data_IF_691388981708
#
_entry.id   IF_691388981708
#
_cell.length_a   1.000
_cell.length_b   1.000
_cell.length_c   1.000
_cell.angle_alpha   90.00
_cell.angle_beta   90.00
_cell.angle_gamma   90.00
#
_symmetry.space_group_name_H-M   'P 1'
#
loop_
_entity.id
_entity.type
_entity.pdbx_description
1 polymer ?
#
# COMPACT_ATOMS: atom_id res chain seq x y z
N UNK A 1 -15.03 26.28 1.14
CA UNK A 1 -16.01 25.27 1.14
C UNK A 1 -15.26 24.07 1.08
N UNK A 2 -14.64 24.26 -0.19
CA UNK A 2 -13.30 23.32 -1.08
C UNK A 2 -12.43 22.84 0.42
N UNK A 3 -11.68 23.70 1.05
CA UNK A 3 -10.77 23.26 1.97
C UNK A 3 -11.59 22.68 3.10
N UNK A 4 -12.57 22.68 3.99
CA UNK A 4 -13.72 21.88 4.41
C UNK A 4 -13.28 20.86 4.41
N UNK A 5 -14.50 20.38 2.93
CA UNK A 5 -14.13 19.19 2.81
C UNK A 5 -13.28 17.98 2.28
N UNK A 6 -11.68 18.93 2.07
CA UNK A 6 -10.18 18.29 1.94
C UNK A 6 -9.94 17.54 3.61
N UNK A 7 -10.04 18.49 4.56
CA UNK A 7 -9.97 18.19 6.41
C UNK A 7 -10.93 17.30 6.36
N UNK A 8 -12.06 17.28 5.88
CA UNK A 8 -12.86 16.11 6.30
C UNK A 8 -12.53 14.53 5.80
N UNK A 9 -11.98 14.56 4.57
CA UNK A 9 -11.44 13.49 3.68
C UNK A 9 -10.32 12.92 4.53
N UNK A 10 -9.84 13.75 5.23
CA UNK A 10 -8.68 13.66 6.00
C UNK A 10 -8.56 12.81 6.91
N UNK A 11 -9.89 13.52 7.62
CA UNK A 11 -10.63 12.46 8.96
C UNK A 11 -11.37 11.42 8.85
N UNK A 12 -11.40 10.79 7.52
CA UNK A 12 -11.88 9.70 7.20
C UNK A 12 -10.69 8.53 7.48
N UNK A 13 -11.68 7.40 8.21
CA UNK A 13 -10.34 6.11 8.19
C UNK A 13 -10.32 5.55 7.30
N UNK A 14 -9.29 4.61 7.49
CA UNK A 14 -9.21 3.47 6.51
C UNK A 14 -9.81 2.67 5.84
N UNK A 15 -10.52 2.05 7.08
CA UNK A 15 -11.46 1.21 7.01
C UNK A 15 -12.64 1.11 5.90
N UNK A 16 -12.63 2.03 5.86
CA UNK A 16 -14.10 3.16 4.68
C UNK A 16 -13.70 2.51 2.93
N UNK A 17 -12.28 2.73 2.72
CA UNK A 17 -11.51 2.96 1.34
C UNK A 17 -11.51 1.67 1.16
N UNK A 18 -10.89 0.64 1.40
CA UNK A 18 -10.80 -1.02 0.91
C UNK A 18 -11.56 -1.43 1.28
N UNK A 19 -11.87 -2.24 0.33
CA UNK A 19 -13.02 -3.37 -0.25
C UNK A 19 -12.02 -4.81 0.85
N UNK A 20 -13.09 -5.53 1.50
CA UNK A 20 -12.81 -6.57 2.21
C UNK A 20 -12.52 -8.05 0.96
N UNK A 21 -13.02 -7.38 0.19
CA UNK A 21 -12.54 -8.46 -1.07
C UNK A 21 -11.46 -8.28 -1.56
N UNK A 22 -10.56 -7.03 -1.53
CA UNK A 22 -9.16 -6.97 -2.63
C UNK A 22 -8.89 -8.41 -1.93
N UNK A 23 -8.00 -9.10 -3.02
CA UNK A 23 -7.43 -10.40 -2.57
C UNK A 23 -6.07 -9.73 -1.99
N UNK A 24 -5.18 -9.97 -0.76
CA UNK A 24 -4.15 -9.78 -0.02
C UNK A 24 -3.05 -10.70 -0.67
N UNK A 25 -2.26 -10.23 -1.35
CA UNK A 25 -0.83 -10.94 -2.31
C UNK A 25 -0.08 -11.62 -1.08
N UNK A 26 0.67 -12.16 -0.70
CA UNK A 26 1.52 -12.50 0.22
C UNK A 26 1.91 -14.29 -0.37
N UNK A 27 3.41 -14.29 0.40
CA UNK A 27 4.90 -15.02 -0.29
C UNK A 27 5.02 -16.10 1.58
N UNK A 28 5.15 -16.75 1.33
CA UNK A 28 6.03 -17.62 2.62
C UNK A 28 7.54 -16.97 2.43
N UNK A 29 8.29 -16.88 3.32
CA UNK A 29 9.93 -16.63 3.77
C UNK A 29 10.81 -17.52 3.50
N UNK A 30 10.68 -18.36 2.86
CA UNK A 30 11.47 -19.16 1.49
C UNK A 30 11.20 -19.13 0.27
N UNK A 31 10.32 -18.16 -0.01
CA UNK A 31 10.32 -18.04 -1.91
C UNK A 31 10.91 -17.21 -1.97
N UNK A 32 11.57 -17.40 -3.38
CA UNK A 32 12.75 -16.68 -3.93
C UNK A 32 11.84 -15.46 -4.84
N UNK A 33 13.26 -15.03 -4.82
CA UNK A 33 13.17 -13.32 -5.29
C UNK A 33 12.32 -13.33 -6.95
N UNK A 34 12.71 -14.03 -7.81
CA UNK A 34 12.09 -14.49 -8.78
C UNK A 34 10.84 -14.29 -9.04
N UNK A 35 10.30 -15.48 -8.18
CA UNK A 35 9.16 -16.11 -8.16
C UNK A 35 8.12 -14.82 -7.53
N UNK A 36 8.48 -13.93 -6.43
CA UNK A 36 7.92 -12.58 -6.08
C UNK A 36 8.46 -11.42 -6.79
N UNK A 37 8.87 -11.56 -7.75
CA UNK A 37 9.03 -10.52 -9.31
C UNK A 37 8.03 -10.83 -10.23
N UNK A 38 7.77 -12.40 -10.10
CA UNK A 38 6.61 -12.41 -11.20
C UNK A 38 5.11 -12.42 -11.04
N UNK A 39 4.87 -12.63 -9.68
CA UNK A 39 3.92 -12.39 -8.57
C UNK A 39 3.74 -11.37 -8.80
N UNK A 40 4.64 -10.07 -8.37
CA UNK A 40 4.25 -8.77 -8.78
C UNK A 40 3.97 -8.07 -10.35
N UNK A 41 4.69 -8.45 -11.11
CA UNK A 41 4.31 -8.23 -12.46
C UNK A 41 3.11 -8.56 -12.92
N UNK A 42 3.20 -10.29 -12.72
CA UNK A 42 1.07 -10.50 -12.88
C UNK A 42 0.09 -10.11 -12.60
N UNK A 43 0.61 -9.72 -11.25
CA UNK A 43 -0.17 -9.10 -10.41
C UNK A 43 -0.33 -7.72 -10.36
N UNK A 44 0.30 -6.62 -11.07
CA UNK A 44 0.66 -5.25 -11.22
C UNK A 44 0.54 -4.77 -10.07
N UNK A 45 1.14 -5.30 -9.17
CA UNK A 45 1.32 -4.79 -7.73
C UNK A 45 2.63 -4.45 -7.56
N UNK A 46 2.88 -2.97 -6.84
CA UNK A 46 4.41 -3.02 -6.46
C UNK A 46 4.96 -3.35 -4.64
N UNK A 47 4.23 -4.14 -4.10
CA UNK A 47 4.52 -4.93 -2.66
C UNK A 47 3.96 -6.26 -2.54
N UNK A 48 4.84 -7.24 -2.03
CA UNK A 48 4.43 -8.48 -1.31
C UNK A 48 4.87 -8.39 0.37
N UNK A 49 3.35 -9.10 0.57
CA UNK A 49 3.34 -8.92 2.29
C UNK A 49 4.03 -10.46 2.53
N UNK A 50 4.80 -11.09 3.11
CA UNK A 50 5.95 -11.77 3.55
C UNK A 50 5.31 -13.00 5.01
N UNK A 51 4.70 -13.60 4.84
CA UNK A 51 3.68 -14.16 5.93
C UNK A 51 4.35 -15.81 6.00
N UNK A 52 4.76 -15.84 7.39
CA UNK A 52 5.13 -16.97 7.81
C UNK A 52 4.01 -17.62 9.05
N UNK A 53 3.42 -18.58 8.57
CA UNK A 53 1.27 -19.07 8.70
C UNK A 53 0.89 -17.77 8.79
N UNK A 54 0.40 -17.36 10.01
CA UNK A 54 -0.71 -16.27 10.09
C UNK A 54 -0.07 -14.93 10.39
N UNK A 55 1.08 -15.16 10.92
CA UNK A 55 2.55 -14.29 11.07
C UNK A 55 2.96 -13.36 10.16
N UNK A 56 2.59 -12.15 9.79
CA UNK A 56 3.20 -11.12 9.40
C UNK A 56 4.97 -10.78 9.70
N UNK A 57 5.59 -11.20 8.62
CA UNK A 57 7.22 -10.99 9.27
C UNK A 57 7.97 -10.10 8.25
N UNK A 58 7.19 -10.21 6.97
CA UNK A 58 8.09 -8.77 6.24
C UNK A 58 7.40 -8.46 5.03
N UNK A 59 7.83 -7.33 4.56
CA UNK A 59 7.11 -6.67 2.99
C UNK A 59 8.49 -6.84 2.07
N UNK A 60 7.87 -6.91 1.19
CA UNK A 60 8.86 -6.78 -0.07
C UNK A 60 8.08 -5.97 -1.39
N UNK A 61 9.18 -4.66 -1.68
CA UNK A 61 8.64 -4.11 -2.90
C UNK A 61 9.59 -4.05 -3.83
N UNK A 62 9.33 -3.37 -4.79
CA UNK A 62 9.74 -2.80 -6.40
C UNK A 62 11.55 -2.29 -5.93
N UNK A 63 11.26 -1.57 -5.01
CA UNK A 63 12.35 -0.51 -4.43
C UNK A 63 13.33 -1.86 -3.54
N UNK A 64 12.82 -2.71 -3.32
CA UNK A 64 13.96 -3.43 -2.16
C UNK A 64 14.53 -4.60 -3.22
N UNK A 65 13.36 -4.98 -4.92
CA UNK A 65 14.25 -6.02 -5.84
C UNK A 65 15.09 -5.29 -6.50
N UNK A 66 15.16 -4.01 -6.94
CA UNK A 66 16.18 -3.16 -7.54
C UNK A 66 17.33 -2.69 -6.62
N UNK A 67 17.27 -2.30 -4.85
CA UNK A 67 18.27 -1.79 -4.03
C UNK A 67 18.97 -2.92 -3.98
N UNK A 68 18.46 -3.80 -3.27
CA UNK A 68 18.59 -4.92 -2.39
C UNK A 68 19.45 -6.56 -3.48
N UNK A 69 19.15 -6.57 -4.30
CA UNK A 69 18.86 -7.81 -5.02
C UNK A 69 19.50 -7.29 -6.36
N UNK A 70 19.31 -6.68 -7.56
CA UNK A 70 20.17 -5.97 -8.45
C UNK A 70 20.97 -5.54 -8.17
N UNK A 71 21.06 -4.47 -7.77
CA UNK A 71 22.22 -3.73 -7.23
C UNK A 71 23.52 -4.12 -6.38
N UNK A 72 23.04 -4.67 -5.08
CA UNK A 72 23.85 -5.98 -4.54
C UNK A 72 24.50 -7.10 -5.34
N UNK A 73 23.89 -7.00 -6.48
CA UNK A 73 24.68 -7.91 -7.43
C UNK A 73 24.46 -9.45 -7.20
N UNK A 74 23.07 -9.74 -6.37
CA UNK A 74 22.26 -10.74 -5.77
C UNK A 74 21.47 -11.75 -7.00
N UNK A 75 21.71 -12.98 -7.26
CA UNK A 75 21.16 -13.58 -7.83
C UNK A 75 19.49 -13.46 -8.13
N UNK A 76 18.52 -13.56 -8.48
CA UNK A 76 17.20 -13.23 -8.11
C UNK A 76 16.51 -14.68 -7.39
N UNK A 77 17.32 -15.99 -8.51
CA UNK A 77 16.80 -16.91 -8.94
C UNK A 77 17.22 -18.37 -7.34
N UNK A 78 18.34 -17.42 -6.58
CA UNK A 78 19.02 -18.06 -5.84
C UNK A 78 18.77 -17.81 -4.44
N UNK A 79 18.07 -16.49 -4.59
CA UNK A 79 17.58 -14.92 -2.86
C UNK A 79 16.52 -15.90 -2.34
N UNK A 80 16.33 -15.90 -1.14
CA UNK A 80 15.02 -16.37 -0.33
C UNK A 80 14.78 -14.37 -0.24
N UNK A 81 13.23 -14.68 -0.07
CA UNK A 81 12.72 -12.98 0.02
C UNK A 81 13.05 -12.47 1.81
N UNK A 82 13.40 -14.06 2.40
CA UNK A 82 13.42 -13.59 3.70
C UNK A 82 14.94 -12.76 3.84
N UNK A 83 15.81 -12.89 2.89
CA UNK A 83 17.08 -12.27 3.02
C UNK A 83 16.95 -11.03 2.58
N UNK A 84 15.84 -10.22 1.96
CA UNK A 84 16.12 -8.58 1.57
C UNK A 84 14.81 -8.14 1.57
N UNK A 85 13.61 -8.73 2.28
CA UNK A 85 12.60 -8.05 2.79
C UNK A 85 13.00 -7.29 3.80
N UNK A 86 11.63 -6.53 3.86
CA UNK A 86 11.77 -5.00 5.31
C UNK A 86 11.45 -6.22 5.89
N UNK A 87 11.93 -6.29 7.36
CA UNK A 87 11.66 -7.65 8.52
C UNK A 87 10.42 -6.34 9.36
N UNK A 88 9.62 -7.26 9.98
CA UNK A 88 8.93 -6.27 11.09
C UNK A 88 8.32 -5.07 10.79
N UNK A 89 7.50 -5.01 9.40
CA UNK A 89 7.15 -4.10 8.61
C UNK A 89 6.10 -3.17 9.66
N UNK A 90 6.44 -2.21 9.58
CA UNK A 90 5.46 -0.96 9.87
C UNK A 90 4.68 -0.71 9.80
N UNK A 91 3.17 -1.03 10.49
CA UNK A 91 1.58 -1.53 10.46
C UNK A 91 0.70 -0.50 11.64
N UNK A 92 -0.02 -0.61 10.45
CA UNK A 92 -1.45 0.58 11.07
C UNK A 92 -2.72 -0.18 11.62
N UNK A 93 -3.61 0.79 12.56
CA UNK A 93 -4.83 -0.29 12.27
C UNK A 93 -5.84 0.32 11.11
N UNK A 94 -6.94 0.11 10.92
CA UNK A 94 -7.94 0.34 10.32
C UNK A 94 -8.59 1.58 10.50
N UNK A 95 -8.03 1.83 11.67
CA UNK A 95 -9.29 3.15 12.37
C UNK A 95 -8.20 4.45 12.14
N UNK A 96 -7.17 4.14 11.63
CA UNK A 96 -6.02 5.27 11.44
C UNK A 96 -6.95 6.18 10.23
N UNK A 97 -7.00 7.70 10.65
CA UNK A 97 -6.60 8.16 9.35
C UNK A 97 -6.46 8.54 8.08
N UNK A 98 -7.05 8.95 7.14
CA UNK A 98 -6.35 8.99 5.89
C UNK A 98 -5.45 9.80 5.89
N UNK A 99 -5.73 11.63 6.72
CA UNK A 99 -4.45 12.39 7.05
C UNK A 99 -3.29 11.70 8.03
N UNK A 100 -3.51 10.68 9.25
CA UNK A 100 -2.48 10.08 9.70
C UNK A 100 -1.55 9.04 8.50
N UNK A 101 -2.28 8.85 7.91
CA UNK A 101 -1.42 7.52 6.98
C UNK A 101 -0.73 8.72 5.93
N UNK A 102 -1.17 9.58 5.73
CA UNK A 102 -0.36 10.35 4.91
C UNK A 102 0.90 11.17 5.12
N UNK A 103 0.69 11.15 6.97
CA UNK A 103 1.87 11.90 7.22
C UNK A 103 2.70 10.82 7.60
N UNK A 104 2.85 9.70 7.61
CA UNK A 104 3.37 8.52 7.76
C UNK A 104 4.19 8.32 6.29
N UNK A 105 3.71 8.33 5.30
CA UNK A 105 4.19 8.35 3.71
C UNK A 105 4.86 9.41 3.76
N UNK A 106 4.74 10.48 4.06
CA UNK A 106 5.50 11.96 3.81
C UNK A 106 6.73 11.97 4.69
N UNK A 107 6.29 11.71 5.91
CA UNK A 107 7.34 11.84 6.49
C UNK A 107 8.64 10.99 7.14
N UNK A 108 7.82 9.83 7.12
CA UNK A 108 8.66 7.93 7.28
C UNK A 108 9.01 7.53 5.91
N UNK A 109 8.95 7.99 4.72
CA UNK A 109 8.99 7.79 3.40
C UNK A 109 8.36 6.34 3.13
N UNK A 110 7.15 5.92 4.03
CA UNK A 110 7.09 4.56 3.61
C UNK A 110 5.90 4.68 2.05
N UNK A 111 6.35 3.76 1.47
CA UNK A 111 5.45 3.85 0.19
C UNK A 111 4.20 2.99 0.51
N UNK A 112 4.59 2.21 1.00
CA UNK A 112 3.42 0.63 1.01
C UNK A 112 3.19 0.24 2.77
N UNK A 113 2.23 0.50 3.23
CA UNK A 113 1.42 0.29 4.95
C UNK A 113 0.76 -0.85 5.17
N UNK A 114 0.87 -1.93 5.77
CA UNK A 114 0.34 -3.18 5.70
C UNK A 114 -0.83 -2.25 6.98
N UNK A 115 -2.14 -2.75 6.76
CA UNK A 115 -3.62 -2.91 7.82
C UNK A 115 -3.67 -3.95 8.93
N UNK A 116 -3.28 -3.75 9.72
CA UNK A 116 -3.41 -4.78 11.04
C UNK A 116 -4.45 -4.79 12.13
N UNK A 117 -5.42 -5.84 11.94
CA UNK A 117 -6.00 -5.77 12.93
C UNK A 117 -6.09 -7.00 13.85
N UNK A 118 -5.97 -7.32 15.06
CA UNK A 118 -5.44 -7.88 15.80
C UNK A 118 -4.60 -9.16 15.63
N UNK A 119 -4.01 -8.85 15.18
CA UNK A 119 -2.63 -9.67 14.62
C UNK A 119 -2.89 -9.96 12.94
N UNK A 120 -4.12 -9.57 12.37
CA UNK A 120 -4.68 -10.11 11.18
C UNK A 120 -4.42 -8.92 9.87
N UNK A 121 -3.51 -9.51 8.79
CA UNK A 121 -3.70 -8.51 8.09
C UNK A 121 -4.77 -8.39 6.83
N UNK A 122 -5.32 -7.21 6.95
CA UNK A 122 -6.40 -6.52 6.01
C UNK A 122 -6.00 -6.08 5.17
N UNK A 123 -5.26 -5.28 4.97
CA UNK A 123 -5.16 -4.53 3.55
C UNK A 123 -3.55 -4.13 3.41
N UNK A 124 -3.01 -3.71 2.29
CA UNK A 124 -1.96 -2.98 2.26
C UNK A 124 -2.58 -1.98 1.06
N UNK A 125 -1.69 -0.49 1.42
CA UNK A 125 -2.46 0.60 0.89
C UNK A 125 -1.10 1.01 0.83
N UNK A 126 -0.80 1.48 -0.86
CA UNK A 126 0.17 2.40 -1.28
C UNK A 126 0.04 3.87 -1.34
N UNK A 127 0.67 4.57 -1.02
CA UNK A 127 1.52 5.92 -1.27
C UNK A 127 0.28 6.50 -2.09
N UNK A 128 0.21 5.57 -3.69
CA UNK A 128 -0.41 5.82 -4.88
C UNK A 128 -2.20 5.83 -3.97
N UNK A 129 -2.34 4.65 -3.34
CA UNK A 129 -3.95 4.93 -2.73
C UNK A 129 -4.65 5.40 -2.52
N UNK A 130 -3.68 6.33 -1.21
CA UNK A 130 -3.88 7.73 -0.74
C UNK A 130 -4.37 8.86 -1.40
N UNK A 131 -3.45 8.96 -2.80
CA UNK A 131 -3.24 10.00 -3.22
C UNK A 131 -4.44 10.20 -4.30
N UNK A 132 -4.32 8.89 -4.98
CA UNK A 132 -5.63 8.25 -6.08
C UNK A 132 -6.50 8.59 -5.62
N UNK A 133 -7.44 8.37 -4.11
CA UNK A 133 -8.87 8.66 -3.40
C UNK A 133 -8.68 9.99 -3.28
N UNK A 134 -7.67 10.93 -3.02
CA UNK A 134 -8.08 12.20 -2.66
C UNK A 134 -8.19 12.74 -4.53
N UNK A 135 -7.47 12.84 -4.87
CA UNK A 135 -7.55 13.01 -6.22
C UNK A 135 -9.03 13.11 -7.10
N UNK A 136 -9.08 11.44 -6.95
CA UNK A 136 -10.36 11.12 -7.59
C UNK A 136 -11.66 11.94 -7.02
N UNK A 137 -11.86 11.99 -5.73
CA UNK A 137 -13.02 12.84 -4.86
C UNK A 137 -12.98 14.42 -5.79
N UNK A 138 -11.77 14.87 -5.53
CA UNK A 138 -11.83 16.01 -6.22
C UNK A 138 -12.12 16.63 -7.54
N UNK A 139 -11.52 15.54 -8.27
CA UNK A 139 -12.31 15.46 -9.75
C UNK A 139 -13.72 15.50 -9.85
N UNK A 140 -14.23 14.64 -9.26
CA UNK A 140 -16.05 14.70 -8.66
C UNK A 140 -16.68 15.59 -8.49
N UNK A 141 -15.90 16.26 -7.89
CA UNK A 141 -16.45 17.64 -7.47
C UNK A 141 -16.80 18.70 -8.44
N UNK A 142 -15.13 19.00 -9.35
CA UNK A 142 -15.58 19.98 -10.11
C UNK A 142 -16.21 19.36 -11.19
N UNK A 143 -16.37 18.43 -11.66
CA UNK A 143 -17.16 17.72 -12.33
C UNK A 143 -18.55 18.68 -11.80
N UNK A 144 -19.24 17.92 -10.60
CA UNK A 144 -20.30 18.55 -10.30
C UNK A 144 -20.59 19.86 -10.65
N UNK A 145 -19.40 20.83 -10.51
CA UNK A 145 -19.38 22.20 -10.38
C UNK A 145 -19.39 22.46 -11.96
N UNK A 146 -19.40 21.66 -12.39
CA UNK A 146 -18.85 22.37 -14.46
C UNK A 146 -20.54 21.84 -14.58
N UNK A 147 -20.79 20.88 -14.14
CA UNK A 147 -22.29 20.27 -14.52
C UNK A 147 -23.17 20.80 -14.23
N UNK A 148 -22.94 21.50 -12.87
CA UNK A 148 -23.90 22.66 -12.49
C UNK A 148 -24.32 23.72 -12.97
N UNK A 149 -23.13 24.58 -13.72
CA UNK A 149 -22.59 25.92 -14.51
C UNK A 149 -23.21 25.41 -15.89
N UNK A 150 -23.14 24.20 -16.40
CA UNK A 150 -23.21 24.18 -17.74
C UNK A 150 -24.79 23.98 -18.00
N UNK A 151 -25.76 23.43 -17.14
CA UNK A 151 -27.00 22.85 -16.81
C UNK A 151 -27.97 23.63 -16.77
N UNK A 152 -27.69 24.41 -15.95
CA UNK A 152 -28.54 25.98 -15.96
C UNK A 152 -28.48 26.68 -17.15
#
# INVERSE_FOLDING_TARGET
MYFVRLQDKRRTTLDTLFNEREKIHSVGPNTLVTECVRTMTAKKIGALIVMDGEKLVGIFTERDALNKVLAAGLEPGKTKVSDVMTKDPYSIPPTTTVGEAMELVTKRRFRHLPIVKNGKVLAVISSGDLTHWLVKEQVGEVQELVDLAVGS
#
